data_IF_016060164486
#
_entry.id   IF_016060164486
#
_cell.length_a   1.000
_cell.length_b   1.000
_cell.length_c   1.000
_cell.angle_alpha   90.00
_cell.angle_beta   90.00
_cell.angle_gamma   90.00
#
_symmetry.space_group_name_H-M   'P 1'
#
loop_
_entity.id
_entity.type
_entity.pdbx_description
1 polymer ?
#
# COMPACT_ATOMS: atom_id res chain seq x y z
N UNK A 1 13.75 -1.74 19.90
CA UNK A 1 14.13 -2.05 18.53
C UNK A 1 14.88 -3.01 17.59
N UNK A 2 13.68 -3.32 16.94
CA UNK A 2 14.01 -5.20 16.53
C UNK A 2 14.31 -5.55 15.75
N UNK A 3 14.90 -4.48 13.98
CA UNK A 3 15.77 -4.42 13.64
C UNK A 3 16.06 -2.79 13.11
N UNK A 4 17.42 -2.44 13.25
CA UNK A 4 17.69 -1.47 11.81
C UNK A 4 17.22 -1.21 10.60
N UNK A 5 16.77 -0.02 10.52
CA UNK A 5 16.28 0.74 9.01
C UNK A 5 17.42 0.05 8.17
N UNK A 6 16.44 -0.12 6.60
CA UNK A 6 17.23 -0.33 5.98
C UNK A 6 18.14 0.57 4.79
N UNK A 7 19.33 0.53 4.37
CA UNK A 7 19.73 1.90 4.03
C UNK A 7 19.35 2.52 2.73
N UNK A 8 19.21 3.88 2.95
CA UNK A 8 19.21 4.24 1.31
C UNK A 8 20.02 4.62 0.33
N UNK A 9 20.42 4.70 -0.71
CA UNK A 9 21.50 4.82 -1.52
C UNK A 9 21.57 6.71 -2.04
N UNK A 10 20.28 6.91 -1.84
CA UNK A 10 20.10 8.63 -2.28
C UNK A 10 20.47 9.59 -1.59
N UNK A 11 21.23 10.83 -1.87
CA UNK A 11 22.25 11.77 -0.92
C UNK A 11 23.06 10.98 -0.58
N UNK A 12 23.94 10.11 -1.36
CA UNK A 12 25.13 9.75 -1.09
C UNK A 12 25.17 8.99 0.41
N UNK A 13 24.10 8.26 0.49
CA UNK A 13 23.95 7.67 1.75
C UNK A 13 23.74 8.05 3.34
N UNK A 14 23.43 9.28 2.92
CA UNK A 14 23.12 10.23 4.43
C UNK A 14 21.22 10.48 4.48
N UNK A 15 20.53 10.33 3.22
CA UNK A 15 19.54 10.02 3.54
C UNK A 15 18.73 9.05 4.13
N UNK A 16 17.97 9.46 5.38
CA UNK A 16 17.10 8.52 5.85
C UNK A 16 15.98 7.46 4.93
N UNK A 17 15.68 6.51 4.78
CA UNK A 17 14.60 5.60 4.47
C UNK A 17 13.28 5.94 5.38
N UNK A 18 11.75 6.09 4.41
CA UNK A 18 10.58 6.97 5.40
C UNK A 18 10.11 5.56 5.83
N UNK A 19 8.90 5.81 6.45
CA UNK A 19 7.97 4.99 7.79
C UNK A 19 7.60 3.92 6.43
N UNK A 20 6.29 3.07 6.87
CA UNK A 20 5.70 1.98 6.34
C UNK A 20 6.21 0.76 5.51
N UNK A 21 7.14 1.20 4.05
CA UNK A 21 7.79 0.18 3.45
C UNK A 21 8.80 0.52 2.96
N UNK A 22 9.99 0.90 3.97
CA UNK A 22 11.22 0.95 3.74
C UNK A 22 12.33 -0.15 2.89
N UNK A 23 11.98 -1.15 3.56
CA UNK A 23 12.62 -2.05 2.71
C UNK A 23 12.63 -2.72 1.02
N UNK A 24 11.46 -1.91 0.64
CA UNK A 24 10.99 -1.97 -0.51
C UNK A 24 11.17 -0.33 -1.33
N UNK A 25 11.55 0.43 -0.44
CA UNK A 25 11.44 1.70 -1.41
C UNK A 25 13.29 1.38 -1.17
N UNK A 26 13.87 1.03 -0.41
CA UNK A 26 15.65 0.59 -0.35
C UNK A 26 16.29 -0.26 -1.23
N UNK A 27 14.97 -1.37 -1.63
CA UNK A 27 15.40 -2.45 -2.62
C UNK A 27 15.38 -1.67 -4.05
N UNK A 28 14.62 -1.41 -4.20
CA UNK A 28 14.22 -0.57 -5.93
C UNK A 28 15.22 0.07 -6.41
N UNK A 29 16.21 1.15 -5.42
CA UNK A 29 16.47 1.66 -5.27
C UNK A 29 18.51 1.65 -5.42
N UNK A 30 18.15 0.15 -4.90
CA UNK A 30 19.58 -0.20 -4.62
C UNK A 30 19.80 -1.39 -5.30
N UNK A 31 19.68 -2.28 -5.88
CA UNK A 31 19.63 -3.57 -6.55
C UNK A 31 19.27 -3.46 -7.72
N UNK A 32 20.54 -3.53 -8.76
CA UNK A 32 20.04 -3.32 -10.13
C UNK A 32 19.14 -4.22 -10.47
N UNK A 33 19.62 -5.53 -10.51
CA UNK A 33 18.22 -6.96 -10.44
C UNK A 33 17.20 -6.34 -9.57
N UNK A 34 16.73 -5.62 -9.56
CA UNK A 34 15.24 -5.87 -9.22
C UNK A 34 14.43 -4.50 -9.60
N UNK A 35 13.57 -5.17 -10.65
CA UNK A 35 12.99 -4.44 -11.05
C UNK A 35 11.95 -3.28 -10.85
N UNK A 36 10.88 -4.00 -9.53
CA UNK A 36 10.19 -3.36 -8.88
C UNK A 36 9.48 -4.41 -7.71
N UNK A 37 8.91 -3.59 -6.72
CA UNK A 37 8.56 -4.19 -5.19
C UNK A 37 7.60 -3.99 -4.95
N UNK A 38 6.65 -4.25 -3.96
CA UNK A 38 5.45 -4.03 -3.65
C UNK A 38 5.42 -3.88 -2.27
N UNK A 39 4.73 -2.68 -1.68
CA UNK A 39 4.39 -2.65 -0.28
C UNK A 39 3.01 -2.06 0.24
N UNK A 40 3.48 -2.06 1.39
CA UNK A 40 1.89 -1.74 2.12
C UNK A 40 1.69 0.01 2.26
N UNK A 41 0.93 0.09 1.59
CA UNK A 41 0.30 1.92 1.97
C UNK A 41 -0.79 2.07 2.66
N UNK A 42 -0.97 2.11 4.32
CA UNK A 42 -1.61 2.90 5.17
C UNK A 42 -1.83 4.54 5.27
N UNK A 43 -1.05 4.62 5.24
CA UNK A 43 -1.35 6.45 5.52
C UNK A 43 0.01 7.02 4.55
N UNK A 44 -0.18 7.03 2.99
CA UNK A 44 1.14 7.48 1.98
C UNK A 44 2.46 7.16 2.61
N UNK A 45 2.18 5.87 3.08
CA UNK A 45 4.09 5.10 3.74
C UNK A 45 4.40 4.96 2.05
N UNK A 46 3.79 4.66 0.99
CA UNK A 46 5.27 4.37 -0.22
C UNK A 46 5.14 5.10 -0.77
N UNK A 47 4.28 6.56 -1.49
CA UNK A 47 4.21 7.80 -1.73
C UNK A 47 5.77 8.17 -0.96
N UNK A 48 5.53 7.89 0.26
CA UNK A 48 6.85 8.74 1.13
C UNK A 48 8.64 8.31 0.64
N UNK A 49 8.22 6.82 0.53
CA UNK A 49 9.22 5.94 -0.13
C UNK A 49 9.94 6.35 -1.36
N UNK A 50 8.78 6.83 -2.52
CA UNK A 50 8.82 7.50 -3.66
C UNK A 50 9.68 8.60 -3.51
N UNK A 51 9.13 9.46 -2.88
CA UNK A 51 10.24 10.60 -2.87
C UNK A 51 11.79 10.48 -2.04
N UNK A 52 11.48 9.98 -1.22
CA UNK A 52 13.39 9.42 -0.24
C UNK A 52 14.28 8.83 -1.34
N UNK A 53 13.54 8.15 -1.98
CA UNK A 53 14.38 6.78 -2.74
C UNK A 53 14.78 7.39 -3.82
N UNK A 54 14.04 8.56 -4.85
CA UNK A 54 13.94 8.78 -6.21
C UNK A 54 13.22 7.61 -7.00
N UNK A 55 12.27 7.16 -6.63
CA UNK A 55 12.01 6.22 -7.65
C UNK A 55 10.26 6.10 -7.59
N UNK A 56 9.47 5.37 -8.48
CA UNK A 56 8.16 6.05 -9.09
C UNK A 56 7.09 4.95 -8.18
N UNK A 57 6.56 5.43 -7.49
CA UNK A 57 5.13 4.64 -6.56
C UNK A 57 3.72 5.74 -6.40
N UNK A 58 2.60 5.22 -6.39
CA UNK A 58 1.65 5.58 -6.48
C UNK A 58 0.51 5.10 -5.51
N UNK A 59 -0.52 5.37 -4.29
CA UNK A 59 -1.42 4.88 -3.93
C UNK A 59 -2.43 4.73 -4.63
N UNK A 60 -2.88 3.70 -4.62
CA UNK A 60 -4.22 3.13 -5.45
C UNK A 60 -5.36 4.02 -4.69
N UNK A 61 -6.54 3.71 -5.37
CA UNK A 61 -7.60 4.07 -4.51
C UNK A 61 -7.70 2.79 -4.01
N UNK A 62 -8.81 3.30 -2.64
CA UNK A 62 -8.83 2.04 -1.70
C UNK A 62 -10.11 1.57 -2.19
N UNK A 63 -9.72 0.31 -2.26
CA UNK A 63 -10.15 -0.99 -2.81
C UNK A 63 -10.18 -1.82 -3.98
N UNK A 64 -9.09 -0.16 -4.63
CA UNK A 64 -9.52 -0.93 -6.38
C UNK A 64 -8.44 -2.08 -6.34
N UNK A 65 -7.81 -3.00 -5.71
CA UNK A 65 -6.30 -3.74 -5.62
C UNK A 65 -6.82 -4.78 -4.02
N UNK A 66 -6.82 -6.03 -4.20
CA UNK A 66 -7.37 -7.13 -3.49
C UNK A 66 -6.01 -6.76 -2.44
N UNK A 67 -6.89 -6.92 -1.15
CA UNK A 67 -6.00 -6.54 0.03
C UNK A 67 -6.03 -8.12 0.99
N UNK A 68 -6.76 -9.51 -0.03
CA UNK A 68 -6.71 -10.36 0.90
C UNK A 68 -5.06 -11.10 0.61
N UNK A 69 -5.25 -11.59 2.25
CA UNK A 69 -3.72 -12.09 2.65
C UNK A 69 -2.74 -11.11 3.13
N UNK A 70 -3.21 -9.79 3.21
CA UNK A 70 -2.20 -8.77 3.61
C UNK A 70 -2.45 -8.83 5.20
N UNK A 71 -1.31 -8.40 5.69
CA UNK A 71 -1.57 -8.25 6.93
C UNK A 71 -1.69 -6.87 7.74
N UNK A 72 -3.54 -6.83 8.12
CA UNK A 72 -3.40 -5.34 8.09
C UNK A 72 -3.24 -4.72 9.22
N UNK A 73 -3.08 -3.51 8.86
CA UNK A 73 -2.40 -2.39 10.39
C UNK A 73 -4.31 -1.59 10.55
N UNK A 74 -4.63 -1.03 9.35
CA UNK A 74 -6.35 -0.98 9.18
C UNK A 74 -6.77 -1.10 8.24
N UNK A 75 -8.00 -1.99 8.38
CA UNK A 75 -8.59 -2.69 7.23
C UNK A 75 -9.44 -0.91 6.26
N UNK A 76 -9.81 -0.60 6.50
CA UNK A 76 -10.23 1.28 6.35
C UNK A 76 -9.54 1.68 5.38
N UNK A 77 -8.05 1.72 5.74
CA UNK A 77 -6.85 2.86 5.34
C UNK A 77 -5.70 1.87 4.18
N UNK A 78 -5.64 0.57 4.78
CA UNK A 78 -4.30 -0.27 3.88
C UNK A 78 -4.79 -0.44 2.34
N UNK A 79 -4.23 -0.25 1.79
CA UNK A 79 -3.90 -0.59 0.25
C UNK A 79 -2.49 -1.03 0.08
N UNK A 80 -2.49 -2.09 -1.09
CA UNK A 80 -1.44 -2.67 -1.70
C UNK A 80 -1.17 -1.86 -2.64
N UNK A 81 0.52 -1.16 -2.81
CA UNK A 81 1.01 -0.37 -3.87
C UNK A 81 2.69 -1.04 -4.29
N UNK A 82 2.37 -0.23 -5.40
CA UNK A 82 4.56 -0.70 -5.78
C UNK A 82 5.16 0.08 -6.02
N UNK A 83 6.53 0.07 -6.17
CA UNK A 83 7.44 0.96 -6.37
C UNK A 83 8.23 0.26 -7.36
N UNK A 84 9.20 1.29 -8.57
CA UNK A 84 9.50 0.64 -10.01
C UNK A 84 10.72 1.78 -10.33
N UNK A 85 11.69 1.86 -10.66
CA UNK A 85 12.59 2.89 -10.95
C UNK A 85 12.69 3.49 -12.00
N UNK A 86 11.72 2.95 -13.07
CA UNK A 86 11.43 3.67 -14.12
C UNK A 86 9.97 3.64 -14.23
N UNK A 87 9.64 4.38 -15.38
CA UNK A 87 8.13 4.91 -15.51
C UNK A 87 7.43 3.60 -16.40
N UNK A 88 8.26 2.83 -17.14
CA UNK A 88 7.81 2.00 -18.45
C UNK A 88 7.75 0.85 -16.86
N UNK A 89 8.43 0.49 -16.14
CA UNK A 89 8.05 -0.97 -15.28
C UNK A 89 7.06 -0.46 -14.41
N UNK A 90 6.92 0.66 -14.16
CA UNK A 90 5.31 0.91 -12.90
C UNK A 90 4.50 1.10 -14.40
N UNK A 91 4.39 1.14 -15.25
CA UNK A 91 3.23 1.13 -16.09
C UNK A 91 2.64 -0.50 -16.15
N UNK A 92 4.26 -0.63 -16.34
CA UNK A 92 3.91 -2.43 -16.22
C UNK A 92 3.21 -3.17 -14.65
N UNK A 93 3.75 -2.93 -14.40
CA UNK A 93 3.36 -3.03 -12.65
C UNK A 93 2.16 -2.62 -11.95
N UNK A 94 1.57 -1.68 -12.80
CA UNK A 94 0.21 -0.84 -12.58
C UNK A 94 -0.71 -1.33 -13.04
N UNK A 95 -0.63 -2.18 -14.40
CA UNK A 95 -1.13 -2.72 -15.16
C UNK A 95 -1.80 -4.35 -14.96
N UNK A 96 -0.45 -5.04 -13.96
CA UNK A 96 -0.75 -6.10 -13.58
C UNK A 96 -1.28 -6.35 -12.20
N UNK A 97 -1.21 -4.75 -11.62
CA UNK A 97 -1.98 -4.56 -10.26
C UNK A 97 -3.44 -4.37 -10.02
N UNK A 98 -3.71 -4.15 -11.32
CA UNK A 98 -5.13 -3.63 -11.72
C UNK A 98 -6.23 -4.33 -13.12
N UNK A 99 -4.83 -5.73 -13.39
CA UNK A 99 -5.83 -6.48 -14.22
C UNK A 99 -6.65 -7.60 -13.46
N UNK A 100 -6.56 -7.57 -12.27
CA UNK A 100 -6.98 -8.93 -11.13
C UNK A 100 -8.05 -8.89 -11.33
N UNK A 101 -9.03 -9.73 -11.63
CA UNK A 101 -9.93 -9.87 -12.28
C UNK A 101 -11.44 -10.22 -10.80
N UNK A 102 -11.17 -9.09 -9.65
CA UNK A 102 -11.71 -8.82 -8.83
C UNK A 102 -11.47 -7.62 -8.60
N UNK A 103 -10.65 -6.36 -9.16
CA UNK A 103 -10.94 -4.95 -9.46
C UNK A 103 -12.67 -4.88 -9.32
N UNK A 104 -13.53 -5.09 -8.13
CA UNK A 104 -14.84 -4.74 -8.64
C UNK A 104 -14.90 -3.14 -8.55
N UNK A 105 -15.92 -2.90 -10.02
CA UNK A 105 -16.66 -1.73 -9.82
C UNK A 105 -17.74 -1.53 -8.61
N UNK A 106 -17.38 -1.28 -7.13
CA UNK A 106 -18.31 -0.57 -6.55
C UNK A 106 -18.16 0.76 -6.22
N UNK A 107 -19.46 1.01 -6.66
CA UNK A 107 -20.05 2.62 -6.52
C UNK A 107 -19.11 3.01 -5.18
N UNK A 108 -18.44 3.79 -5.19
CA UNK A 108 -18.54 4.52 -3.85
C UNK A 108 -19.43 4.97 -3.16
N UNK A 109 -19.68 4.63 -2.22
CA UNK A 109 -20.79 5.37 -1.52
C UNK A 109 -20.11 6.33 -0.65
N UNK A 110 -20.17 7.51 -0.83
CA UNK A 110 -19.72 8.50 -0.54
C UNK A 110 -20.59 8.48 1.09
N UNK A 111 -20.08 8.08 2.00
CA UNK A 111 -20.78 8.47 3.23
C UNK A 111 -21.04 9.84 3.31
N UNK A 112 -21.97 10.23 3.55
CA UNK A 112 -21.98 11.67 3.79
C UNK A 112 -22.20 11.93 5.32
N UNK A 113 -20.92 13.17 5.85
CA UNK A 113 -20.96 13.12 7.02
C UNK A 113 -21.65 12.82 7.83
N UNK A 114 -23.00 13.13 7.57
CA UNK A 114 -24.59 13.48 8.08
C UNK A 114 -25.36 12.03 8.37
N UNK A 115 -25.33 10.98 7.50
CA UNK A 115 -25.67 9.63 7.88
C UNK A 115 -24.87 8.87 9.14
N UNK A 116 -24.69 9.04 10.27
CA UNK A 116 -24.58 8.21 11.46
C UNK A 116 -25.50 7.68 11.55
N UNK A 117 -26.53 6.44 10.93
CA UNK A 117 -27.90 5.82 10.93
C UNK A 117 -28.04 4.56 11.01
N UNK A 118 -28.14 4.03 12.16
CA UNK A 118 -27.59 2.70 12.25
C UNK A 118 -27.02 1.03 12.17
N UNK A 119 -26.03 1.37 13.05
CA UNK A 119 -25.62 -0.33 13.58
C UNK A 119 -26.75 -1.30 13.58
N UNK A 120 -27.15 -1.88 12.33
CA UNK A 120 -28.21 -2.98 12.91
C UNK A 120 -26.95 -4.17 13.59
N UNK A 121 -27.33 -4.01 14.95
CA UNK A 121 -27.11 -5.10 15.76
C UNK A 121 -27.46 -6.25 15.28
N UNK A 122 -26.42 -7.07 14.50
CA UNK A 122 -26.62 -8.80 14.46
C UNK A 122 -25.52 -9.33 15.63
N UNK A 123 -25.94 -9.00 16.61
CA UNK A 123 -25.43 -10.03 17.90
C UNK A 123 -26.57 -11.37 17.28
N UNK A 124 -25.77 -13.11 16.86
CA UNK A 124 -26.26 -13.65 16.83
C UNK A 124 -26.68 -14.35 18.05
N UNK A 125 -27.83 -14.52 18.59
CA UNK A 125 -28.79 -15.10 19.92
C UNK A 125 -27.63 -16.50 20.07
N UNK A 126 -26.88 -16.15 21.26
CA UNK A 126 -26.00 -17.86 21.73
C UNK A 126 -27.66 -18.55 22.35
N UNK A 127 -27.51 -19.39 21.71
CA UNK A 127 -28.93 -21.22 22.07
C UNK A 127 -29.09 -21.09 23.48
N UNK A 128 -29.85 -21.39 24.14
CA UNK A 128 -30.01 -21.68 25.42
C UNK A 128 -29.53 -23.35 26.00
N UNK A 129 -28.40 -23.51 27.06
CA UNK A 129 -28.31 -24.60 27.66
C UNK A 129 -27.63 -24.33 28.66
#
# INVERSE_FOLDING_TARGET
>A
VDYPGPFNPRGDGHLKSSSGSPGSGSAVASYVWLDFSLGTDSLAGVKAQAAVHSVFGMRPTRAAISTQGLVTYSPHWDTVSGLARTAAEFKLLTEALYSTPGAVNREFEIISPCKAQKAKSSLNPLSPT
#
